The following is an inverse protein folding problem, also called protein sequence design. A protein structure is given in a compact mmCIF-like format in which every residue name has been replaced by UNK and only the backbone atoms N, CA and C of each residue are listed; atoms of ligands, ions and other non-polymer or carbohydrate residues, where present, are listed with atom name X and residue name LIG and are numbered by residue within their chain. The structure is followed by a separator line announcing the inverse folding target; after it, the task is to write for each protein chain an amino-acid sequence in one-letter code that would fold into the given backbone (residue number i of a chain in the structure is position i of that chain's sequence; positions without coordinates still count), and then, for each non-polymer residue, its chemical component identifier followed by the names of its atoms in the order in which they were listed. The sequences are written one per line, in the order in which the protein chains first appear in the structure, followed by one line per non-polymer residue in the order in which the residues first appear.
data_IF_523339662910
#
_entry.id   IF_523339662910
#
_cell.length_a   1.000
_cell.length_b   1.000
_cell.length_c   1.000
_cell.angle_alpha   90.00
_cell.angle_beta   90.00
_cell.angle_gamma   90.00
#
_symmetry.space_group_name_H-M   'P 1'
#
loop_
_entity.id
_entity.type
_entity.pdbx_description
1 polymer ?
#
# COMPACT_ATOMS: atom_id res chain seq x y z
N UNK A 1 5.31 0.13 15.62
CA UNK A 1 6.62 0.47 14.53
C UNK A 1 5.65 1.63 13.71
N UNK A 2 6.81 2.85 13.68
CA UNK A 2 6.33 3.16 12.40
C UNK A 2 7.10 3.49 11.19
N UNK A 3 6.74 3.08 10.25
CA UNK A 3 7.61 2.78 9.02
C UNK A 3 7.38 3.85 7.53
N UNK A 4 8.25 4.39 7.06
CA UNK A 4 8.28 5.01 6.13
C UNK A 4 8.00 3.96 4.77
N UNK A 5 7.31 4.82 4.19
CA UNK A 5 6.81 4.69 2.52
C UNK A 5 8.34 5.02 1.75
N UNK A 6 8.41 3.99 0.81
CA UNK A 6 9.69 4.16 -0.27
C UNK A 6 8.39 4.25 -2.24
N UNK A 7 8.57 5.30 -2.31
CA UNK A 7 7.59 5.73 -3.55
C UNK A 7 8.39 5.26 -5.18
N UNK A 8 8.59 4.61 -6.05
CA UNK A 8 9.28 4.33 -7.00
C UNK A 8 8.06 5.01 -7.87
N UNK A 9 8.74 5.54 -9.33
CA UNK A 9 8.03 6.04 -10.36
C UNK A 9 8.56 4.82 -11.60
N UNK A 10 9.37 3.88 -11.58
CA UNK A 10 9.47 3.07 -12.49
C UNK A 10 9.17 1.23 -12.10
N UNK A 11 8.74 0.70 -12.68
CA UNK A 11 8.74 -1.01 -11.96
C UNK A 11 9.74 -1.50 -12.30
N UNK A 12 10.53 -1.69 -10.46
CA UNK A 12 11.41 -2.17 -10.72
C UNK A 12 11.32 -3.84 -9.82
N UNK A 13 10.96 -4.97 -10.32
CA UNK A 13 10.53 -6.00 -9.25
C UNK A 13 11.33 -6.29 -8.12
N UNK A 14 12.87 -6.23 -7.93
CA UNK A 14 14.02 -6.05 -7.20
C UNK A 14 14.53 -4.64 -5.94
N UNK A 15 13.07 -3.77 -6.30
CA UNK A 15 13.48 -2.78 -5.22
C UNK A 15 12.03 -2.62 -4.35
N UNK A 16 11.10 -3.59 -4.76
CA UNK A 16 9.99 -3.80 -3.78
C UNK A 16 10.41 -4.29 -2.64
N UNK A 17 11.24 -3.40 -1.86
CA UNK A 17 11.42 -4.22 -0.19
C UNK A 17 10.07 -3.63 0.76
N UNK A 18 9.90 -4.56 1.37
CA UNK A 18 8.54 -3.87 2.55
C UNK A 18 8.47 -2.18 2.66
N UNK A 19 7.57 -1.87 2.57
CA UNK A 19 6.81 -0.60 2.80
C UNK A 19 6.77 0.33 1.46
N UNK A 20 7.80 -0.73 0.21
CA UNK A 20 7.96 0.39 -1.09
C UNK A 20 6.45 0.54 -1.64
N UNK A 21 6.05 1.52 -2.01
CA UNK A 21 4.59 1.43 -3.20
C UNK A 21 5.75 2.04 -4.63
N UNK A 22 4.84 0.99 -5.61
CA UNK A 22 5.37 1.93 -6.81
C UNK A 22 3.56 2.40 -7.40
N UNK A 23 3.64 3.86 -8.38
CA UNK A 23 2.32 4.13 -8.28
C UNK A 23 2.18 3.73 -10.20
N UNK A 24 1.05 2.90 -10.54
CA UNK A 24 0.98 2.57 -11.26
C UNK A 24 0.91 3.62 -12.57
N UNK A 25 0.57 2.99 -13.75
CA UNK A 25 1.09 4.27 -15.05
C UNK A 25 -0.75 4.41 -15.33
N UNK A 26 -1.22 3.31 -15.60
CA UNK A 26 -2.67 3.14 -15.63
C UNK A 26 -3.72 4.00 -14.21
N UNK A 27 -3.23 4.20 -13.42
CA UNK A 27 -3.87 4.44 -12.15
C UNK A 27 -5.07 4.91 -12.46
N UNK A 28 -6.44 4.32 -11.79
CA UNK A 28 -7.57 5.07 -12.28
C UNK A 28 -8.29 4.51 -13.04
N UNK A 29 -7.86 3.41 -14.08
CA UNK A 29 -8.85 2.73 -15.11
C UNK A 29 -8.71 1.27 -14.44
N UNK A 30 -8.86 0.88 -13.70
CA UNK A 30 -8.62 -0.44 -13.07
C UNK A 30 -9.00 -0.11 -11.76
N UNK A 31 -10.52 -1.13 -11.23
CA UNK A 31 -10.81 -1.22 -9.80
C UNK A 31 -12.49 -0.37 -9.58
N UNK A 32 -12.72 -0.28 -8.33
CA UNK A 32 -14.26 0.25 -8.38
C UNK A 32 -13.84 1.83 -8.94
N UNK A 33 -15.08 2.29 -9.59
CA UNK A 33 -15.40 3.47 -10.82
C UNK A 33 -14.92 4.73 -9.45
N UNK A 34 -15.37 4.28 -7.89
CA UNK A 34 -15.20 5.84 -7.48
C UNK A 34 -13.97 5.66 -6.16
N UNK A 35 -13.13 4.37 -6.32
CA UNK A 35 -12.03 4.15 -5.36
C UNK A 35 -11.13 3.36 -6.73
N UNK A 36 -10.52 3.20 -7.58
CA UNK A 36 -9.75 3.00 -8.30
C UNK A 36 -8.47 2.07 -7.47
N UNK A 37 -8.14 1.25 -8.03
CA UNK A 37 -6.64 0.87 -7.95
C UNK A 37 -5.77 1.92 -8.48
N UNK A 38 -4.21 2.49 -7.59
CA UNK A 38 -3.43 3.17 -7.84
C UNK A 38 -2.07 3.04 -7.72
N UNK A 39 -1.86 1.81 -7.10
CA UNK A 39 -0.53 1.41 -6.54
C UNK A 39 -0.50 -0.18 -5.96
N UNK A 40 0.75 -0.41 -6.75
CA UNK A 40 1.50 -1.79 -5.61
C UNK A 40 1.96 -1.21 -5.00
N UNK A 41 1.70 -1.78 -3.27
CA UNK A 41 2.46 -1.72 -2.41
C UNK A 41 2.56 -3.35 -1.78
N UNK A 42 4.29 -3.10 -1.37
CA UNK A 42 5.10 -4.40 -0.49
C UNK A 42 4.25 -3.89 0.78
N UNK A 43 3.46 -4.94 1.78
CA UNK A 43 3.32 -5.02 3.23
C UNK A 43 4.61 -4.35 3.37
N UNK A 44 4.42 -3.24 4.78
CA UNK A 44 5.61 -2.97 5.51
C UNK A 44 6.30 -4.06 6.80
N UNK A 45 5.18 -5.22 7.09
CA UNK A 45 5.30 -5.84 7.91
C UNK A 45 5.91 -7.28 7.29
N UNK A 46 5.20 -7.96 5.93
CA UNK A 46 6.03 -8.86 5.53
C UNK A 46 6.49 -9.11 4.09
N UNK A 47 6.20 -8.40 3.40
CA UNK A 47 6.41 -7.76 2.14
C UNK A 47 6.04 -8.24 1.09
N UNK A 48 4.98 -8.73 1.13
CA UNK A 48 3.83 -9.51 0.29
C UNK A 48 3.02 -8.18 -0.78
N UNK A 49 3.00 -8.28 -1.76
CA UNK A 49 2.63 -7.51 -2.77
C UNK A 49 0.90 -7.08 -2.90
N UNK A 50 0.61 -6.02 -2.67
CA UNK A 50 -0.64 -6.06 -3.04
C UNK A 50 -1.30 -4.71 -3.35
N UNK A 51 -2.06 -4.74 -4.49
CA UNK A 51 -2.75 -3.53 -4.76
C UNK A 51 -3.29 -2.66 -3.67
N UNK A 52 -3.62 -1.32 -4.46
CA UNK A 52 -3.71 -0.34 -3.06
C UNK A 52 -4.68 0.56 -3.36
N UNK A 53 -6.22 1.19 -2.99
CA UNK A 53 -6.91 1.93 -3.81
C UNK A 53 -6.12 3.36 -3.43
N UNK A 54 -6.96 4.57 -4.12
CA UNK A 54 -6.87 6.23 -4.05
C UNK A 54 -7.03 6.03 -2.02
N UNK A 55 -8.34 5.85 -2.28
CA UNK A 55 -8.50 6.16 -0.70
C UNK A 55 -7.71 5.38 0.21
N UNK A 56 -6.79 4.47 -0.04
CA UNK A 56 -6.38 3.81 1.20
C UNK A 56 -4.72 4.45 0.76
N UNK A 57 -3.89 4.57 -0.35
CA UNK A 57 -3.00 5.56 -0.08
C UNK A 57 -3.62 7.12 0.49
N UNK A 58 -4.25 7.79 -0.02
CA UNK A 58 -4.67 9.01 0.96
C UNK A 58 -5.03 9.07 2.61
N UNK A 59 -5.05 7.71 2.97
CA UNK A 59 -5.12 7.22 4.38
C UNK A 59 -6.79 7.36 5.12
N UNK A 60 -7.30 7.74 3.47
CA UNK A 60 -9.11 7.34 4.33
C UNK A 60 -9.19 6.39 5.02
N UNK A 61 -8.86 4.96 4.01
CA UNK A 61 -9.23 4.16 4.23
C UNK A 61 -7.61 3.20 4.93
N UNK A 62 -8.13 1.71 5.38
CA UNK A 62 -6.80 1.02 5.92
C UNK A 62 -6.79 0.21 5.04
N UNK A 63 -5.34 0.02 4.98
CA UNK A 63 -4.71 -1.44 3.94
C UNK A 63 -4.87 -2.38 5.30
N UNK A 64 -4.96 -3.52 4.09
CA UNK A 64 -5.23 -4.50 5.12
C UNK A 64 -4.04 -5.94 4.11
N UNK A 65 -3.40 -6.37 4.99
CA UNK A 65 -2.28 -7.23 3.83
C UNK A 65 -2.34 -8.70 3.37
N UNK A 66 -2.59 -8.39 2.42
CA UNK A 66 -3.51 -9.68 1.48
C UNK A 66 -3.02 -11.01 1.51
N UNK A 67 -1.63 -11.45 2.39
CA UNK A 67 -0.72 -12.37 2.85
C UNK A 67 -1.79 -13.64 3.79
N UNK A 68 -1.73 -14.47 3.40
CA UNK A 68 -2.47 -15.55 4.42
C UNK A 68 -1.59 -15.88 5.58
N UNK A 69 -0.65 -15.25 5.80
CA UNK A 69 0.46 -15.85 7.09
C UNK A 69 0.34 -14.07 8.00
N UNK A 70 0.14 -12.88 7.46
CA UNK A 70 0.04 -11.42 7.85
C UNK A 70 -1.25 -11.04 7.76
N UNK A 71 -1.11 -10.49 9.26
CA UNK A 71 -2.40 -9.92 9.55
C UNK A 71 -2.79 -8.19 9.94
N UNK A 72 -1.25 -7.90 9.27
CA UNK A 72 -0.83 -6.18 9.21
C UNK A 72 -2.13 -5.36 9.16
N UNK A 73 -2.52 -4.33 9.52
CA UNK A 73 -3.47 -3.70 9.29
C UNK A 73 -2.70 -2.02 9.72
N UNK A 74 -3.17 -0.98 8.74
CA UNK A 74 -1.99 0.12 8.77
C UNK A 74 -3.17 1.15 7.87
N UNK A 75 -2.98 2.58 8.03
CA UNK A 75 -3.31 3.58 7.37
C UNK A 75 -1.93 4.05 6.97
N UNK A 76 -1.57 5.06 6.22
CA UNK A 76 -0.80 5.49 5.12
C UNK A 76 -1.24 7.05 5.49
N UNK A 77 -0.42 7.82 6.44
CA UNK A 77 -0.41 9.19 6.39
C UNK A 77 1.01 10.09 5.45
N UNK A 78 0.32 10.41 4.29
CA UNK A 78 1.81 10.53 3.31
C UNK A 78 2.44 9.70 3.01
N UNK A 79 3.41 9.59 3.56
CA UNK A 79 4.22 8.50 3.26
C UNK A 79 4.54 8.23 4.73
N UNK A 80 3.99 8.09 5.74
CA UNK A 80 3.89 7.16 7.22
C UNK A 80 3.26 6.24 6.77
N UNK A 81 3.23 4.76 7.49
CA UNK A 81 2.82 3.79 8.13
C UNK A 81 2.43 3.89 9.71
N UNK A 82 1.16 3.90 9.42
CA UNK A 82 0.41 4.03 10.99
C UNK A 82 -0.07 2.57 11.29
N UNK A 83 0.16 2.14 12.44
CA UNK A 83 -0.10 0.51 12.68
C UNK A 83 -1.93 1.17 12.90
N UNK A 84 -2.82 0.07 12.80
CA UNK A 84 -4.24 0.40 13.42
C UNK A 84 -4.09 -0.45 14.69
N UNK A 85 -4.30 0.52 15.56
CA UNK A 85 -4.86 -0.05 17.04
C UNK A 85 -6.25 -1.02 17.25
N UNK A 86 -6.09 -1.72 17.74
CA UNK A 86 -7.27 -3.06 17.97
C UNK A 86 -8.13 -2.11 19.18
N UNK A 87 -9.70 -1.67 18.78
CA UNK A 87 -10.48 -1.31 19.89
C UNK A 87 -10.29 -2.15 21.26
#
# INVERSE_FOLDING_TARGET
MVGELNILTEWIPEQMHPGTVFVLENAGHVGEKEDPYWAVLSCPDCGTLGLITRKQLAGLLPVICGSDQCSAQFFINEAEVVIRKPF
#
